data_IF_686622000423
#
_entry.id   IF_686622000423
#
_cell.length_a   1.000
_cell.length_b   1.000
_cell.length_c   1.000
_cell.angle_alpha   90.00
_cell.angle_beta   90.00
_cell.angle_gamma   90.00
#
_symmetry.space_group_name_H-M   'P 1'
#
loop_
_entity.id
_entity.type
_entity.pdbx_description
1 polymer ?
#
# COMPACT_ATOMS: atom_id res chain seq x y z
N UNK A 1 -3.81 -9.34 -27.71
CA UNK A 1 -4.95 -8.74 -26.87
C UNK A 1 -4.59 -9.65 -25.07
N UNK A 2 -4.59 -10.41 -25.09
CA UNK A 2 -4.46 -11.31 -23.61
C UNK A 2 -3.21 -10.98 -22.74
N UNK A 3 -1.85 -10.91 -23.53
CA UNK A 3 -0.47 -10.68 -23.07
C UNK A 3 -0.74 -8.99 -22.58
N UNK A 4 -1.46 -8.08 -22.73
CA UNK A 4 -1.94 -6.73 -22.19
C UNK A 4 -2.48 -6.97 -20.88
N UNK A 5 -3.58 -7.60 -20.94
CA UNK A 5 -4.46 -8.02 -19.32
C UNK A 5 -3.63 -8.69 -18.49
N UNK A 6 -2.91 -9.52 -19.11
CA UNK A 6 -2.06 -10.73 -17.90
C UNK A 6 -1.28 -8.88 -17.42
N UNK A 7 -0.56 -8.42 -18.25
CA UNK A 7 0.87 -7.11 -17.40
C UNK A 7 0.08 -6.65 -16.94
N UNK A 8 -1.44 -6.13 -17.26
CA UNK A 8 -2.16 -5.19 -15.85
C UNK A 8 -2.64 -5.13 -15.13
N UNK A 9 -2.70 -7.20 -14.51
CA UNK A 9 -3.78 -8.03 -13.71
C UNK A 9 -2.19 -8.14 -12.69
N UNK A 10 -1.13 -8.22 -13.82
CA UNK A 10 0.24 -8.61 -12.35
C UNK A 10 0.90 -7.44 -11.79
N UNK A 11 0.51 -6.56 -12.47
CA UNK A 11 0.65 -5.11 -12.21
C UNK A 11 -0.25 -4.41 -11.38
N UNK A 12 -1.27 -4.79 -11.19
CA UNK A 12 -2.25 -4.73 -10.12
C UNK A 12 -1.93 -5.15 -8.52
N UNK A 13 -1.24 -6.60 -9.06
CA UNK A 13 -1.34 -7.37 -7.57
C UNK A 13 -0.27 -6.67 -7.28
N UNK A 14 1.09 -6.53 -7.67
CA UNK A 14 2.11 -6.22 -7.10
C UNK A 14 1.75 -5.34 -6.48
N UNK A 15 1.52 -4.08 -7.13
CA UNK A 15 0.51 -2.87 -6.54
C UNK A 15 0.19 -2.79 -5.39
N UNK A 16 -0.54 -3.64 -5.26
CA UNK A 16 -1.52 -4.14 -3.77
C UNK A 16 -0.23 -4.92 -2.67
N UNK A 17 0.50 -5.51 -3.46
CA UNK A 17 1.30 -5.85 -2.32
C UNK A 17 2.28 -4.87 -1.44
N UNK A 18 2.92 -4.33 -3.13
CA UNK A 18 3.97 -3.67 -2.63
C UNK A 18 3.29 -1.86 -1.42
N UNK A 19 2.18 -1.67 -1.29
CA UNK A 19 0.70 -0.59 -1.15
C UNK A 19 0.57 -1.34 0.46
N UNK A 20 0.13 -2.61 0.81
CA UNK A 20 0.09 -3.07 1.93
C UNK A 20 1.65 -3.62 2.69
N UNK A 21 2.33 -3.86 2.10
CA UNK A 21 3.98 -3.87 2.68
C UNK A 21 4.57 -2.30 3.40
N UNK A 22 5.04 -1.94 1.95
CA UNK A 22 5.17 0.05 2.47
C UNK A 22 4.33 0.47 3.11
N UNK A 23 3.32 0.69 2.84
CA UNK A 23 2.30 1.57 3.33
C UNK A 23 1.98 1.26 4.91
N UNK A 24 1.67 -0.35 5.28
CA UNK A 24 1.88 -0.90 6.51
C UNK A 24 2.63 -0.16 7.33
N UNK A 25 4.41 -0.66 6.88
CA UNK A 25 5.38 -0.58 7.73
C UNK A 25 5.95 1.00 7.73
N UNK A 26 5.31 2.17 6.69
CA UNK A 26 5.60 3.58 7.61
C UNK A 26 4.33 3.55 8.11
N UNK A 27 2.92 3.33 8.24
CA UNK A 27 1.74 3.54 9.10
C UNK A 27 2.75 3.09 10.72
N UNK A 28 2.97 1.40 10.55
CA UNK A 28 3.74 1.39 12.04
C UNK A 28 4.31 2.12 12.83
N UNK A 29 5.72 2.55 11.73
CA UNK A 29 6.73 3.34 12.15
C UNK A 29 6.23 4.71 12.67
N UNK A 30 5.30 5.74 11.76
CA UNK A 30 4.71 6.77 12.15
C UNK A 30 4.24 6.59 13.38
N UNK A 31 3.02 5.34 13.46
CA UNK A 31 1.71 5.20 14.45
C UNK A 31 2.31 4.90 15.81
N UNK A 32 3.48 3.97 15.50
CA UNK A 32 4.44 3.83 17.18
C UNK A 32 4.74 4.76 17.41
N UNK A 33 5.47 5.34 16.90
CA UNK A 33 5.98 6.46 16.90
C UNK A 33 5.25 7.94 17.76
N UNK A 34 4.02 8.38 17.17
CA UNK A 34 3.58 9.38 17.66
C UNK A 34 2.44 8.84 18.41
N UNK A 35 1.62 7.84 18.37
CA UNK A 35 0.30 7.00 18.61
C UNK A 35 0.57 6.61 19.55
N UNK A 36 1.80 5.35 19.76
CA UNK A 36 2.56 4.21 20.91
C UNK A 36 2.29 4.87 22.26
N UNK A 37 2.15 6.12 22.77
CA UNK A 37 2.13 6.70 23.63
C UNK A 37 0.59 7.03 24.64
N UNK A 38 -0.07 6.69 23.15
CA UNK A 38 -2.04 6.88 23.54
C UNK A 38 -2.20 5.97 23.99
N UNK A 39 -2.77 5.83 25.33
CA UNK A 39 -3.64 4.73 25.58
C UNK A 39 -5.17 4.60 25.39
N UNK A 40 -5.51 4.06 23.79
CA UNK A 40 -6.24 3.87 23.66
C UNK A 40 -7.45 2.89 23.34
N UNK A 41 -6.32 1.29 23.97
CA UNK A 41 -6.70 -0.15 23.80
C UNK A 41 -7.98 0.00 24.89
N UNK A 42 -8.05 0.84 25.85
CA UNK A 42 -9.29 0.71 26.64
C UNK A 42 -10.55 1.09 26.81
N UNK A 43 -10.84 2.39 25.42
CA UNK A 43 -11.92 2.49 24.62
C UNK A 43 -12.22 1.89 23.69
N UNK A 44 -11.31 1.18 22.79
CA UNK A 44 -11.46 0.99 21.55
C UNK A 44 -11.18 -0.41 21.07
N UNK A 45 -10.53 -1.59 22.07
CA UNK A 45 -9.84 -2.29 21.60
C UNK A 45 -9.08 -2.85 20.74
N UNK A 46 -7.84 -1.31 20.33
CA UNK A 46 -7.20 -1.58 18.96
C UNK A 46 -6.02 -0.38 19.95
N UNK A 47 -4.89 -0.63 19.15
CA UNK A 47 -3.89 0.56 19.66
C UNK A 47 -3.97 1.47 18.71
N UNK A 48 -3.49 2.40 19.05
CA UNK A 48 -3.14 3.68 18.27
C UNK A 48 -2.50 3.18 17.00
N UNK A 49 -1.22 2.88 17.11
CA UNK A 49 0.34 1.78 15.88
C UNK A 49 -0.81 1.45 14.91
N UNK A 50 -1.71 0.58 15.22
CA UNK A 50 -2.40 -0.65 15.11
C UNK A 50 -3.60 0.43 13.61
N UNK A 51 -3.92 1.32 13.92
CA UNK A 51 -4.94 2.12 13.21
C UNK A 51 -4.04 2.57 11.95
N UNK A 52 -3.16 3.37 12.57
CA UNK A 52 -2.22 3.56 11.59
C UNK A 52 -1.44 3.06 10.79
N UNK A 53 -1.09 1.48 11.06
CA UNK A 53 -0.57 0.20 9.74
C UNK A 53 -1.81 0.66 8.72
N UNK A 54 -3.22 0.27 9.48
CA UNK A 54 -4.51 0.00 8.41
C UNK A 54 -4.48 0.77 7.43
N UNK A 55 -4.73 2.37 8.26
CA UNK A 55 -4.88 3.80 7.23
C UNK A 55 -3.06 3.57 6.34
N UNK A 56 -2.25 3.69 7.22
CA UNK A 56 -1.14 3.15 6.35
C UNK A 56 -0.81 2.48 4.66
N UNK A 57 -1.36 1.45 5.36
CA UNK A 57 -1.59 0.07 4.30
C UNK A 57 -2.26 0.63 2.87
N UNK A 58 -3.70 1.47 3.42
CA UNK A 58 -4.51 2.13 2.27
C UNK A 58 -4.35 2.93 1.75
N UNK A 59 -3.34 3.94 2.16
CA UNK A 59 -3.06 5.18 1.77
C UNK A 59 -1.71 4.64 0.50
N UNK A 60 -0.86 3.42 1.08
CA UNK A 60 -0.07 2.81 0.31
C UNK A 60 -0.73 2.54 -0.67
N UNK A 61 -1.73 1.44 -0.84
CA UNK A 61 -2.38 0.87 -1.88
C UNK A 61 -2.87 1.74 -3.32
N UNK A 62 -3.37 3.23 -2.81
CA UNK A 62 -4.24 4.02 -3.39
C UNK A 62 -2.99 4.72 -4.13
N UNK A 63 -1.65 4.46 -3.84
CA UNK A 63 -0.36 5.43 -4.43
C UNK A 63 0.26 4.28 -5.29
N UNK A 64 0.41 3.05 -4.67
CA UNK A 64 1.28 2.21 -5.67
C UNK A 64 0.46 1.51 -6.68
N UNK A 65 -0.73 1.20 -6.65
CA UNK A 65 -1.37 0.44 -7.91
C UNK A 65 -1.16 1.54 -9.03
N UNK A 66 -2.16 2.93 -9.15
CA UNK A 66 -1.61 3.45 -10.08
C UNK A 66 0.12 4.21 -10.35
N UNK A 67 0.73 3.86 -10.17
CA UNK A 67 2.43 4.03 -10.00
C UNK A 67 2.76 2.86 -10.91
N UNK A 68 2.44 1.80 -10.42
CA UNK A 68 2.70 0.28 -11.08
C UNK A 68 1.52 0.49 -12.68
N UNK A 69 1.12 0.75 -12.64
CA UNK A 69 0.14 0.47 -13.71
C UNK A 69 0.73 1.18 -14.87
N UNK A 70 0.66 2.52 -14.29
CA UNK A 70 1.95 3.65 -15.13
C UNK A 70 3.47 2.97 -15.51
N UNK A 71 4.39 2.67 -14.57
CA UNK A 71 4.85 1.81 -14.98
C UNK A 71 5.43 0.61 -16.50
N UNK A 72 4.17 0.28 -15.48
CA UNK A 72 4.04 -1.22 -16.86
C UNK A 72 3.66 -1.26 -18.08
N UNK A 73 2.68 0.02 -18.14
CA UNK A 73 2.49 1.01 -19.29
C UNK A 73 3.44 1.42 -20.53
N UNK A 74 4.78 1.95 -19.31
CA UNK A 74 5.51 2.87 -20.08
C UNK A 74 6.56 1.67 -20.76
N UNK A 75 7.03 0.65 -19.52
CA UNK A 75 7.46 -0.50 -20.29
C UNK A 75 7.39 -0.97 -21.16
N UNK A 76 5.43 -1.48 -21.96
CA UNK A 76 5.43 -2.29 -22.90
C UNK A 76 5.23 -0.89 -24.21
N UNK A 77 5.39 0.26 -23.64
CA UNK A 77 5.27 1.05 -24.83
C UNK A 77 7.07 1.45 -25.71
N UNK A 78 8.31 1.32 -24.92
CA UNK A 78 9.42 0.89 -24.96
C UNK A 78 9.55 -0.51 -26.00
N UNK A 79 9.22 -1.23 -25.55
CA UNK A 79 9.15 -2.93 -26.60
C UNK A 79 8.66 -3.03 -27.45
N UNK A 80 7.56 -2.21 -28.06
CA UNK A 80 7.32 -1.81 -29.30
C UNK A 80 7.68 -1.11 -29.88
#
# INVERSE_FOLDING_TARGET
MQKLMKNKVFSTIAGLILGILIGGYLGLVLGGTLLGSFNIYDKFGIEGYEIATYVGSLIGIFITIPLMLRYSNKLIKTQK
#
